data_IF_089945386643
#
_entry.id   IF_089945386643
#
_cell.length_a   1.000
_cell.length_b   1.000
_cell.length_c   1.000
_cell.angle_alpha   90.00
_cell.angle_beta   90.00
_cell.angle_gamma   90.00
#
_symmetry.space_group_name_H-M   'P 1'
#
loop_
_entity.id
_entity.type
_entity.pdbx_description
1 polymer ?
#
# COMPACT_ATOMS: atom_id res chain seq x y z
N UNK A 1 -7.13 -26.81 -26.24
CA UNK A 1 -6.32 -26.00 -24.81
C UNK A 1 -7.18 -25.57 -23.92
N UNK A 2 -6.69 -26.52 -22.51
CA UNK A 2 -7.65 -26.07 -20.97
C UNK A 2 -6.71 -24.79 -20.87
N UNK A 3 -7.68 -23.53 -20.11
CA UNK A 3 -7.39 -22.68 -19.48
C UNK A 3 -6.20 -23.17 -18.32
N UNK A 4 -4.96 -22.24 -18.38
CA UNK A 4 -3.79 -22.65 -17.86
C UNK A 4 -4.32 -22.70 -16.65
N UNK A 5 -4.27 -23.17 -15.35
CA UNK A 5 -5.05 -23.04 -14.11
C UNK A 5 -4.94 -21.80 -13.35
N UNK A 6 -3.91 -21.11 -13.09
CA UNK A 6 -3.82 -19.51 -13.56
C UNK A 6 -5.14 -18.73 -13.94
N UNK A 7 -5.74 -18.57 -15.14
CA UNK A 7 -6.64 -17.86 -15.49
C UNK A 7 -7.70 -18.33 -14.73
N UNK A 8 -8.20 -19.45 -14.43
CA UNK A 8 -8.97 -20.27 -13.78
C UNK A 8 -9.12 -19.67 -12.26
N UNK A 9 -8.04 -19.33 -11.56
CA UNK A 9 -7.89 -19.16 -10.34
C UNK A 9 -8.01 -17.73 -10.22
N UNK A 10 -7.89 -16.53 -11.02
CA UNK A 10 -7.24 -15.46 -11.66
C UNK A 10 -9.62 -14.76 -11.63
N UNK A 11 -10.05 -15.61 -12.07
CA UNK A 11 -11.09 -15.42 -12.72
C UNK A 11 -12.22 -15.63 -11.34
N UNK A 12 -11.75 -16.85 -10.43
CA UNK A 12 -12.15 -16.50 -8.87
C UNK A 12 -11.92 -15.99 -8.18
N UNK A 13 -10.64 -15.38 -8.06
CA UNK A 13 -9.95 -14.53 -7.22
C UNK A 13 -11.29 -12.78 -7.32
N UNK A 14 -10.97 -12.84 -8.88
CA UNK A 14 -11.92 -11.49 -9.37
C UNK A 14 -13.42 -11.33 -9.01
N UNK A 15 -14.32 -12.81 -8.90
CA UNK A 15 -15.23 -12.83 -8.35
C UNK A 15 -15.50 -12.77 -7.23
N UNK A 16 -14.25 -13.52 -6.07
CA UNK A 16 -14.54 -13.21 -5.05
C UNK A 16 -14.22 -11.73 -4.01
N UNK A 17 -13.49 -11.24 -4.61
CA UNK A 17 -13.41 -9.61 -4.15
C UNK A 17 -14.62 -9.03 -4.48
N UNK A 18 -14.95 -8.79 -6.22
CA UNK A 18 -16.65 -8.61 -6.52
C UNK A 18 -18.11 -9.20 -5.66
N UNK A 19 -17.71 -9.95 -4.98
CA UNK A 19 -18.88 -11.11 -4.38
C UNK A 19 -18.47 -9.91 -2.78
N UNK A 20 -17.31 -9.73 -2.51
CA UNK A 20 -17.09 -9.54 -1.23
C UNK A 20 -17.24 -7.92 -1.19
N UNK A 21 -17.34 -7.33 -2.08
CA UNK A 21 -17.52 -5.45 -1.72
C UNK A 21 -19.14 -5.78 -1.81
N UNK A 22 -19.31 -6.71 -2.58
CA UNK A 22 -21.58 -6.68 -2.82
C UNK A 22 -22.44 -6.67 -1.64
N UNK A 23 -21.24 -8.02 -0.82
CA UNK A 23 -22.03 -8.16 0.53
C UNK A 23 -21.67 -7.02 1.22
N UNK A 24 -20.23 -7.07 1.60
CA UNK A 24 -20.45 -5.44 2.35
C UNK A 24 -21.19 -4.05 1.83
N UNK A 25 -21.36 -3.58 0.58
CA UNK A 25 -22.62 -2.90 0.05
C UNK A 25 -23.71 -3.12 0.91
N UNK A 26 -23.93 -4.52 1.24
CA UNK A 26 -25.43 -4.85 1.66
C UNK A 26 -25.66 -4.86 2.82
N UNK A 27 -24.62 -5.26 4.01
CA UNK A 27 -23.99 -5.47 4.94
C UNK A 27 -24.26 -3.87 5.61
N UNK A 28 -23.29 -2.76 5.17
CA UNK A 28 -22.89 -1.17 5.18
C UNK A 28 -24.08 -0.64 4.61
N UNK A 29 -25.28 -1.23 4.17
CA UNK A 29 -26.13 0.13 3.75
C UNK A 29 -26.19 1.32 3.39
N UNK A 30 -25.91 1.18 5.23
CA UNK A 30 -25.79 3.33 5.74
C UNK A 30 -24.87 3.87 5.70
N UNK A 31 -23.66 3.05 4.94
CA UNK A 31 -22.37 3.69 4.85
C UNK A 31 -22.90 4.30 3.39
N UNK A 32 -21.43 5.32 3.14
CA UNK A 32 -20.78 5.67 1.28
C UNK A 32 -20.50 3.87 0.71
N UNK A 33 -20.32 3.92 -0.51
CA UNK A 33 -20.12 2.68 -0.80
C UNK A 33 -18.41 2.71 -0.95
N UNK A 34 -17.84 3.87 -0.73
CA UNK A 34 -16.27 3.93 -0.41
C UNK A 34 -16.01 3.32 0.78
N UNK A 35 -16.87 2.81 1.82
CA UNK A 35 -16.53 2.61 3.16
C UNK A 35 -16.36 0.94 2.14
N UNK A 36 -17.27 0.30 1.97
CA UNK A 36 -17.35 -0.65 1.64
C UNK A 36 -15.60 -1.44 0.04
N UNK A 37 -15.39 -0.65 -0.44
CA UNK A 37 -14.53 -0.39 -1.09
C UNK A 37 -12.98 -0.13 0.04
N UNK A 38 -12.94 0.50 0.83
CA UNK A 38 -12.02 0.21 1.77
C UNK A 38 -11.99 -0.82 2.92
N UNK A 39 -12.80 -1.10 3.20
CA UNK A 39 -12.65 -2.43 3.66
C UNK A 39 -12.46 -3.87 2.84
N UNK A 40 -12.63 -4.27 1.31
CA UNK A 40 -11.90 -4.73 0.62
C UNK A 40 -10.42 -4.64 0.48
N UNK A 41 -10.05 -3.43 0.04
CA UNK A 41 -9.06 -2.84 0.31
C UNK A 41 -7.86 -3.62 1.49
N UNK A 42 -8.70 -2.62 2.83
CA UNK A 42 -7.87 -3.65 4.27
C UNK A 42 -7.84 -4.73 3.99
N UNK A 43 -8.74 -5.70 3.47
CA UNK A 43 -8.59 -7.09 3.43
C UNK A 43 -8.11 -7.69 2.58
N UNK A 44 -7.56 -7.31 1.30
CA UNK A 44 -6.20 -7.73 0.51
C UNK A 44 -5.14 -7.13 0.95
N UNK A 45 -5.09 -5.67 1.57
CA UNK A 45 -3.80 -5.29 1.62
C UNK A 45 -3.09 -6.39 3.23
N UNK A 46 -3.83 -7.08 4.29
CA UNK A 46 -4.09 -7.83 5.32
C UNK A 46 -2.97 -9.52 4.44
N UNK A 47 -4.10 -9.55 3.70
CA UNK A 47 -3.71 -11.21 3.35
C UNK A 47 -2.64 -11.20 2.35
N UNK A 48 -2.22 -10.09 1.87
CA UNK A 48 -1.10 -9.75 0.63
C UNK A 48 -0.15 -10.20 1.49
N UNK A 49 0.02 -8.80 2.29
CA UNK A 49 1.21 -8.78 3.17
C UNK A 49 1.85 -10.42 3.90
N UNK A 50 0.38 -10.92 4.76
CA UNK A 50 0.88 -12.17 5.22
C UNK A 50 1.17 -13.38 4.15
N UNK A 51 0.68 -13.60 3.18
CA UNK A 51 0.90 -14.13 2.17
C UNK A 51 2.40 -13.77 1.33
N UNK A 52 2.63 -12.74 0.84
CA UNK A 52 4.15 -12.30 -0.10
C UNK A 52 5.35 -12.60 1.42
N UNK A 53 4.50 -11.91 2.31
CA UNK A 53 5.66 -12.15 3.62
C UNK A 53 5.84 -13.46 4.04
N UNK A 54 5.01 -14.34 4.17
CA UNK A 54 5.57 -16.04 4.12
C UNK A 54 6.13 -16.52 3.01
N UNK A 55 6.02 -16.03 1.79
CA UNK A 55 6.49 -16.58 0.36
C UNK A 55 8.26 -15.54 0.85
N UNK A 56 8.29 -14.62 1.00
CA UNK A 56 9.33 -14.07 1.02
C UNK A 56 10.73 -14.45 2.55
N UNK A 57 9.94 -14.89 3.50
CA UNK A 57 10.95 -14.69 4.90
C UNK A 57 10.79 -16.50 5.05
N UNK A 58 10.10 -17.50 4.54
CA UNK A 58 9.84 -18.70 4.87
C UNK A 58 9.91 -19.64 3.71
N UNK A 59 9.16 -19.82 2.69
CA UNK A 59 9.01 -20.55 1.55
C UNK A 59 9.97 -20.25 0.35
N UNK A 60 10.44 -18.83 0.13
CA UNK A 60 11.51 -18.76 -0.58
C UNK A 60 11.08 -18.96 -2.19
N UNK A 61 11.67 -18.85 -3.66
CA UNK A 61 13.10 -18.42 -3.47
C UNK A 61 13.26 -17.59 -2.93
N UNK A 62 14.49 -16.98 -2.12
CA UNK A 62 14.87 -15.46 -1.52
C UNK A 62 14.78 -14.07 -2.88
N UNK A 63 13.68 -13.25 -2.91
CA UNK A 63 13.60 -12.19 -3.89
C UNK A 63 14.96 -11.95 -4.14
N UNK A 64 15.96 -11.35 -3.42
CA UNK A 64 17.06 -10.72 -3.78
C UNK A 64 18.41 -11.05 -4.18
N UNK A 65 18.09 -12.86 -3.91
CA UNK A 65 19.16 -13.98 -4.58
C UNK A 65 18.97 -14.23 -5.59
N UNK A 66 17.71 -14.73 -5.82
CA UNK A 66 17.32 -15.45 -7.07
C UNK A 66 16.06 -14.71 -7.71
N UNK A 67 16.44 -13.43 -8.32
CA UNK A 67 15.43 -12.77 -9.10
C UNK A 67 15.14 -13.35 -10.11
N UNK A 68 14.08 -13.26 -10.87
CA UNK A 68 14.11 -13.84 -12.19
C UNK A 68 13.78 -15.76 -12.60
N UNK A 69 13.53 -16.41 -11.41
CA UNK A 69 13.39 -17.69 -11.09
C UNK A 69 12.11 -18.20 -11.71
N UNK A 70 12.14 -19.57 -11.65
CA UNK A 70 11.19 -20.25 -12.11
C UNK A 70 9.62 -19.50 -11.02
N UNK A 71 8.25 -19.47 -11.14
CA UNK A 71 7.32 -19.00 -10.47
C UNK A 71 6.80 -20.61 -9.66
N UNK A 72 6.81 -20.19 -8.18
CA UNK A 72 6.44 -21.77 -7.37
C UNK A 72 5.07 -21.59 -7.45
N UNK A 73 4.34 -22.31 -7.36
CA UNK A 73 2.68 -22.90 -6.90
C UNK A 73 2.25 -21.75 -6.39
N UNK A 74 2.52 -21.19 -4.74
CA UNK A 74 2.45 -21.04 -3.90
C UNK A 74 2.36 -19.21 -4.29
N UNK A 75 3.74 -18.70 -5.39
CA UNK A 75 3.76 -17.37 -5.91
C UNK A 75 2.78 -17.12 -6.83
N UNK A 76 2.54 -18.17 -7.79
CA UNK A 76 1.30 -17.97 -8.74
C UNK A 76 0.07 -17.61 -7.77
N UNK A 77 -0.36 -18.50 -6.68
CA UNK A 77 -1.46 -18.41 -5.98
C UNK A 77 -1.63 -16.87 -5.58
N UNK A 78 -0.77 -16.17 -4.99
CA UNK A 78 -0.75 -14.89 -4.24
C UNK A 78 -0.42 -13.70 -5.54
N UNK A 79 0.04 -14.00 -6.20
CA UNK A 79 -0.12 -13.34 -7.69
C UNK A 79 -1.91 -13.07 -8.57
N UNK A 80 -1.99 -14.83 -8.60
CA UNK A 80 -3.63 -14.43 -9.10
C UNK A 80 -4.45 -13.80 -7.99
N UNK A 81 -4.22 -13.74 -6.86
CA UNK A 81 -5.02 -12.86 -6.00
C UNK A 81 -5.10 -11.55 -5.87
N UNK A 82 -3.63 -11.86 -6.02
CA UNK A 82 -3.34 -10.29 -5.86
C UNK A 82 -3.99 -9.19 -7.78
N UNK A 83 -3.53 -9.69 -8.71
CA UNK A 83 -4.34 -9.51 -9.88
C UNK A 83 -5.74 -9.34 -10.07
N UNK A 84 -6.17 -10.46 -9.60
CA UNK A 84 -7.89 -9.86 -9.13
C UNK A 84 -8.66 -8.89 -8.43
N UNK A 85 -7.37 -8.61 -7.43
CA UNK A 85 -8.11 -7.36 -6.42
C UNK A 85 -7.73 -6.34 -7.11
N UNK A 86 -6.45 -5.68 -7.68
CA UNK A 86 -5.94 -4.80 -8.49
C UNK A 86 -7.00 -4.33 -9.56
N UNK A 87 -7.29 -5.15 -10.46
CA UNK A 87 -8.44 -5.20 -11.15
C UNK A 87 -9.71 -4.28 -11.07
N UNK A 88 -10.12 -5.06 -10.00
CA UNK A 88 -11.46 -4.93 -8.87
C UNK A 88 -11.12 -3.16 -8.47
N UNK A 89 -9.74 -3.12 -7.63
CA UNK A 89 -9.90 -1.65 -7.40
C UNK A 89 -9.54 -0.50 -8.66
N UNK A 90 -8.69 -0.64 -9.40
CA UNK A 90 -8.86 0.17 -10.39
C UNK A 90 -9.81 0.54 -11.35
N UNK A 91 -10.63 -0.63 -11.39
CA UNK A 91 -12.00 -0.57 -12.05
C UNK A 91 -13.13 0.54 -11.00
N UNK A 92 -13.32 0.07 -9.64
CA UNK A 92 -13.87 1.03 -8.51
C UNK A 92 -12.81 2.14 -8.93
N UNK A 93 -11.66 2.53 -9.04
CA UNK A 93 -10.92 4.12 -8.92
C UNK A 93 -11.30 4.84 -10.33
N UNK A 94 -11.62 3.99 -11.69
CA UNK A 94 -11.53 4.62 -12.67
C UNK A 94 -13.27 5.12 -12.20
N UNK A 95 -13.85 4.35 -11.76
CA UNK A 95 -15.44 4.82 -11.60
C UNK A 95 -16.23 5.43 -10.95
N UNK A 96 -15.96 5.66 -9.83
CA UNK A 96 -16.41 6.28 -8.81
C UNK A 96 -14.94 7.87 -8.88
N UNK A 97 -14.09 7.99 -9.92
CA UNK A 97 -12.92 8.65 -9.88
C UNK A 97 -12.10 9.49 -8.53
N UNK A 98 -12.14 8.23 -7.72
CA UNK A 98 -11.71 8.28 -6.13
C UNK A 98 -10.53 8.69 -6.10
N UNK A 99 -9.49 7.95 -6.81
CA UNK A 99 -8.01 8.32 -6.77
C UNK A 99 -7.22 9.06 -7.76
N UNK A 100 -6.31 9.67 -7.33
CA UNK A 100 -5.86 10.73 -8.49
C UNK A 100 -4.69 9.65 -9.13
N UNK A 101 -4.28 10.51 -10.07
CA UNK A 101 -3.48 9.55 -11.83
C UNK A 101 -2.70 8.71 -11.12
N UNK A 102 -1.25 9.47 -9.98
CA UNK A 102 -0.41 8.48 -9.42
C UNK A 102 -0.71 7.33 -9.09
N UNK A 103 -1.64 7.08 -8.19
CA UNK A 103 -2.06 5.77 -8.04
C UNK A 103 -2.80 5.06 -9.10
N UNK A 104 -3.60 5.46 -9.72
CA UNK A 104 -4.23 4.88 -11.17
C UNK A 104 -2.42 4.37 -12.18
N UNK A 105 -1.76 5.18 -11.99
CA UNK A 105 -0.53 4.40 -12.44
C UNK A 105 0.54 3.70 -11.66
N UNK A 106 0.16 3.16 -10.38
CA UNK A 106 0.72 2.52 -9.56
C UNK A 106 0.16 1.04 -9.99
N UNK A 107 -1.26 1.39 -9.99
CA UNK A 107 -2.61 0.21 -9.92
C UNK A 107 -2.24 -0.57 -11.65
N UNK A 108 -1.86 0.35 -12.39
CA UNK A 108 -1.73 -0.08 -13.78
C UNK A 108 -0.47 -0.85 -13.86
N UNK A 109 0.86 -0.33 -13.20
CA UNK A 109 2.04 -0.86 -13.84
C UNK A 109 1.99 -1.90 -12.89
N UNK A 110 1.27 -1.99 -11.83
CA UNK A 110 1.28 -3.23 -10.94
C UNK A 110 0.68 -4.46 -11.24
N UNK A 111 -0.29 -4.05 -12.08
CA UNK A 111 -1.32 -5.04 -13.29
C UNK A 111 -0.66 -5.63 -14.08
N UNK A 112 0.75 -4.94 -14.98
CA UNK A 112 1.35 -5.04 -15.77
C UNK A 112 1.95 -5.78 -15.57
N UNK A 113 2.79 -5.99 -14.42
CA UNK A 113 4.28 -6.27 -13.63
C UNK A 113 3.53 -7.93 -13.05
N UNK A 114 2.56 -7.94 -12.74
CA UNK A 114 2.32 -9.08 -12.25
C UNK A 114 1.56 -10.11 -13.44
N UNK A 115 0.79 -9.58 -14.34
CA UNK A 115 0.29 -10.33 -15.50
C UNK A 115 1.27 -10.95 -16.34
N UNK A 116 2.64 -9.85 -16.48
CA UNK A 116 3.58 -10.53 -17.25
C UNK A 116 4.72 -11.51 -16.98
N UNK A 117 4.91 -11.54 -15.54
CA UNK A 117 5.75 -12.62 -14.27
C UNK A 117 4.40 -14.06 -14.49
N UNK A 118 3.35 -13.97 -14.29
CA UNK A 118 2.11 -15.39 -13.99
C UNK A 118 2.43 -15.29 -16.64
N UNK A 119 2.12 -14.62 -17.07
CA UNK A 119 2.39 -15.05 -18.71
C UNK A 119 3.68 -15.51 -18.86
N UNK A 120 5.26 -15.26 -18.19
CA UNK A 120 6.34 -16.31 -18.48
C UNK A 120 6.66 -17.02 -17.71
N UNK A 121 5.94 -17.46 -16.49
CA UNK A 121 6.44 -18.54 -15.61
C UNK A 121 7.38 -17.96 -14.46
N UNK A 122 8.57 -17.25 -14.67
CA UNK A 122 9.49 -16.33 -14.47
C UNK A 122 8.88 -14.86 -13.18
N UNK A 123 9.69 -14.88 -12.62
CA UNK A 123 10.01 -13.71 -11.40
C UNK A 123 9.23 -13.40 -10.36
N UNK A 124 8.53 -14.29 -10.41
CA UNK A 124 7.27 -13.95 -9.11
C UNK A 124 7.79 -13.87 -8.18
N UNK A 125 9.00 -14.36 -7.62
CA UNK A 125 9.71 -14.16 -6.09
C UNK A 125 9.58 -12.71 -5.84
N UNK A 126 10.29 -12.03 -6.90
CA UNK A 126 10.63 -10.23 -6.61
C UNK A 126 9.30 -9.08 -6.80
N UNK A 127 8.31 -10.25 -7.78
CA UNK A 127 7.20 -9.16 -7.78
C UNK A 127 6.06 -9.65 -6.46
N UNK A 128 5.84 -10.50 -5.95
CA UNK A 128 5.61 -10.96 -4.46
C UNK A 128 6.31 -10.26 -3.32
N UNK A 129 7.73 -9.71 -3.62
CA UNK A 129 8.18 -8.98 -2.74
C UNK A 129 7.70 -7.29 -2.71
N UNK A 130 7.42 -6.96 -4.39
CA UNK A 130 7.18 -5.70 -4.54
C UNK A 130 5.87 -5.84 -3.99
N UNK A 131 4.99 -6.55 -4.33
CA UNK A 131 3.31 -6.40 -3.47
C UNK A 131 3.41 -6.86 -1.92
N UNK A 132 4.59 -7.35 -1.21
CA UNK A 132 4.78 -7.73 0.20
C UNK A 132 5.44 -5.78 0.81
N UNK A 133 5.92 -5.38 -0.02
CA UNK A 133 6.54 -4.20 0.20
C UNK A 133 6.00 -2.94 0.06
N UNK A 134 4.72 -2.90 -0.86
CA UNK A 134 3.68 -2.68 -0.83
C UNK A 134 2.45 -2.52 -0.17
N UNK A 135 1.66 -4.05 -0.35
CA UNK A 135 1.04 -3.43 0.35
C UNK A 135 0.91 -4.10 2.28
N UNK A 136 1.92 -3.87 2.93
CA UNK A 136 2.33 -3.37 4.10
C UNK A 136 2.23 -2.17 4.14
N UNK A 137 1.87 -0.99 4.05
CA UNK A 137 2.03 0.54 4.12
C UNK A 137 0.23 0.90 4.19
N UNK A 138 -0.33 -0.50 3.48
CA UNK A 138 -1.90 -0.19 3.03
C UNK A 138 -2.62 -0.48 4.36
N UNK A 139 -2.60 -1.11 4.87
CA UNK A 139 -3.71 -0.99 6.44
C UNK A 139 -3.34 0.48 7.12
N UNK A 140 -2.12 0.80 7.40
CA UNK A 140 -2.22 1.89 7.88
C UNK A 140 -3.06 2.73 7.27
N UNK A 141 -3.00 3.00 5.93
CA UNK A 141 -3.52 4.19 4.85
C UNK A 141 -4.99 3.85 5.07
N UNK A 142 -5.20 2.80 5.19
CA UNK A 142 -7.45 2.37 5.27
C UNK A 142 -7.76 2.96 6.63
N UNK A 143 -6.65 2.32 7.90
CA UNK A 143 -6.80 2.83 9.07
C UNK A 143 -6.82 4.20 9.17
N UNK A 144 -6.45 5.04 9.04
CA UNK A 144 -6.62 6.58 8.56
C UNK A 144 -7.77 7.18 7.98
N UNK A 145 -7.92 6.20 6.59
CA UNK A 145 -9.05 6.69 6.44
C UNK A 145 -10.34 6.49 7.45
N UNK A 146 -10.40 5.15 7.90
CA UNK A 146 -11.41 4.87 8.69
C UNK A 146 -11.23 5.99 9.94
N UNK A 147 -10.16 6.26 10.54
CA UNK A 147 -10.64 7.22 11.50
C UNK A 147 -11.57 8.64 11.23
N UNK A 148 -10.61 9.03 9.89
CA UNK A 148 -11.30 10.09 9.12
C UNK A 148 -12.77 10.14 9.24
N UNK A 149 -13.51 9.08 8.81
CA UNK A 149 -15.11 8.99 8.82
C UNK A 149 -15.54 8.87 9.92
N UNK A 150 -15.24 8.01 11.09
CA UNK A 150 -15.43 8.46 12.16
C UNK A 150 -15.07 9.38 13.02
N UNK A 151 -14.20 10.88 12.74
CA UNK A 151 -14.38 11.67 13.07
C UNK A 151 -13.20 11.40 14.47
N UNK A 152 -12.30 10.52 14.06
CA UNK A 152 -11.58 9.80 15.48
C UNK A 152 -9.79 10.34 14.76
N UNK A 153 -9.95 10.94 13.88
CA UNK A 153 -8.45 11.02 13.18
C UNK A 153 -7.82 12.17 14.49
N UNK A 154 -8.27 13.08 15.15
CA UNK A 154 -7.29 14.38 15.72
C UNK A 154 -7.05 13.78 16.73
N UNK A 155 -6.58 12.35 16.87
CA UNK A 155 -6.03 11.87 18.11
C UNK A 155 -5.00 10.82 18.08
N UNK A 156 -4.49 10.61 19.51
CA UNK A 156 -2.68 9.90 19.32
C UNK A 156 -3.00 8.47 18.30
N UNK A 157 -4.16 7.70 18.07
CA UNK A 157 -4.07 6.97 17.49
C UNK A 157 -4.05 7.29 16.32
N UNK A 158 -4.50 8.07 15.81
CA UNK A 158 -4.37 8.71 14.43
C UNK A 158 -3.00 9.12 13.96
N UNK A 159 -2.13 10.03 14.93
CA UNK A 159 -0.96 10.12 15.14
C UNK A 159 0.16 8.80 15.34
N UNK A 160 -0.64 8.02 16.08
CA UNK A 160 0.71 6.61 15.61
C UNK A 160 0.41 5.75 14.29
N UNK A 161 -0.77 5.94 13.63
CA UNK A 161 -1.25 5.16 12.22
C UNK A 161 -0.02 6.38 11.19
N UNK A 162 -0.52 7.54 11.18
CA UNK A 162 0.11 8.23 10.20
C UNK A 162 1.89 8.06 10.76
N UNK A 163 2.68 7.92 12.05
CA UNK A 163 3.95 7.71 12.09
C UNK A 163 4.22 6.38 11.68
N UNK A 164 3.33 5.45 11.70
CA UNK A 164 3.73 3.91 11.39
C UNK A 164 3.67 4.15 10.04
N UNK A 165 2.41 4.72 9.12
CA UNK A 165 2.20 4.64 7.51
C UNK A 165 3.76 5.38 7.13
N UNK A 166 4.33 6.49 7.67
CA UNK A 166 5.71 7.14 7.27
C UNK A 166 7.24 6.45 7.32
N UNK A 167 6.77 5.74 8.35
CA UNK A 167 8.23 4.43 8.69
C UNK A 167 8.03 3.83 8.19
N UNK A 168 6.99 3.11 7.61
CA UNK A 168 7.05 1.65 7.31
C UNK A 168 7.52 1.95 5.30
N UNK A 169 6.43 3.37 4.94
CA UNK A 169 6.82 3.63 3.85
C UNK A 169 8.11 4.28 3.43
N UNK A 170 8.61 4.87 4.34
CA UNK A 170 10.44 5.42 4.34
C UNK A 170 11.11 3.94 4.11
N UNK A 171 11.27 2.95 5.45
CA UNK A 171 12.12 1.78 5.48
C UNK A 171 11.94 0.78 4.64
N UNK A 172 10.65 0.48 4.42
CA UNK A 172 10.46 -0.67 3.52
C UNK A 172 10.37 -0.18 2.31
N UNK A 173 9.24 0.77 1.46
CA UNK A 173 8.73 0.97 -0.04
C UNK A 173 10.10 1.66 -0.39
N UNK A 174 10.98 2.64 0.14
CA UNK A 174 11.95 3.35 -0.39
C UNK A 174 13.26 2.89 -0.08
N UNK A 175 13.77 2.26 1.66
CA UNK A 175 14.87 1.90 1.69
C UNK A 175 15.16 0.07 1.13
N UNK A 176 14.14 -0.65 1.80
CA UNK A 176 14.19 -2.02 1.05
C UNK A 176 14.03 -2.32 -0.27
N UNK A 177 12.76 -1.00 -0.49
CA UNK A 177 12.45 -1.41 -2.00
C UNK A 177 13.96 -1.38 -3.42
N UNK A 178 14.32 -0.14 -2.68
CA UNK A 178 15.74 0.91 -3.25
C UNK A 178 16.90 -0.95 -3.59
N UNK A 179 17.10 -1.44 -2.75
CA UNK A 179 17.51 -2.80 -2.64
C UNK A 179 17.28 -3.64 -3.12
N UNK A 180 15.95 -4.35 -3.66
CA UNK A 180 15.32 -5.01 -4.32
C UNK A 180 15.97 -4.51 -5.60
N UNK A 181 15.33 -3.46 -5.86
CA UNK A 181 15.44 -2.54 -7.21
C UNK A 181 16.69 -3.14 -7.67
N UNK A 182 17.96 -2.66 -7.10
CA UNK A 182 19.51 -3.05 -7.20
C UNK A 182 19.67 -4.39 -7.48
N UNK A 183 19.30 -5.41 -6.38
CA UNK A 183 19.71 -6.69 -6.73
C UNK A 183 18.96 -7.20 -8.04
N UNK A 184 17.88 -6.64 -8.42
CA UNK A 184 17.17 -7.49 -9.75
C UNK A 184 17.67 -6.46 -11.10
N UNK A 185 18.22 -5.02 -10.95
CA UNK A 185 18.92 -4.61 -12.05
C UNK A 185 20.05 -5.56 -12.69
N UNK A 186 20.92 -5.82 -11.26
CA UNK A 186 22.42 -6.39 -11.54
C UNK A 186 22.18 -8.21 -12.27
N UNK A 187 20.84 -8.78 -11.72
CA UNK A 187 20.50 -10.18 -12.06
C UNK A 187 20.79 -10.32 -13.41
N UNK A 188 21.54 -11.04 -14.35
CA UNK A 188 21.00 -11.29 -15.69
C UNK A 188 19.72 -11.51 -15.76
N UNK A 189 18.82 -12.36 -14.97
CA UNK A 189 18.31 -13.31 -15.00
C UNK A 189 16.50 -12.90 -15.49
N UNK A 190 15.97 -11.57 -14.79
CA UNK A 190 14.61 -10.84 -15.46
C UNK A 190 14.68 -10.34 -16.41
N UNK A 191 13.77 -10.81 -17.24
CA UNK A 191 13.45 -10.20 -18.15
C UNK A 191 13.14 -8.63 -18.40
N UNK A 192 14.02 -7.86 -19.34
CA UNK A 192 14.13 -6.36 -19.72
C UNK A 192 12.96 -5.73 -19.12
N UNK A 193 11.66 -6.02 -20.03
CA UNK A 193 10.00 -5.54 -19.42
C UNK A 193 10.34 -5.25 -17.29
N UNK A 194 10.43 -6.92 -17.32
CA UNK A 194 10.16 -6.62 -16.11
C UNK A 194 10.91 -5.64 -14.58
N UNK A 195 12.15 -5.49 -15.45
CA UNK A 195 12.91 -4.18 -14.91
C UNK A 195 12.40 -2.91 -14.95
N UNK A 196 12.03 -2.75 -16.38
CA UNK A 196 11.52 -1.39 -16.88
C UNK A 196 10.64 -0.98 -15.52
N UNK A 197 9.22 -2.19 -15.41
CA UNK A 197 8.56 -2.05 -14.56
C UNK A 197 8.66 -2.08 -12.99
N UNK A 198 9.36 -2.45 -12.60
CA UNK A 198 10.43 -1.98 -11.26
C UNK A 198 10.51 -0.94 -11.68
N UNK A 199 11.37 -0.61 -11.97
CA UNK A 199 12.26 1.00 -12.15
C UNK A 199 10.73 1.98 -12.12
N UNK A 200 9.73 1.85 -13.06
CA UNK A 200 8.78 2.91 -12.80
C UNK A 200 8.04 2.70 -11.57
N UNK A 201 8.03 1.53 -11.05
CA UNK A 201 7.51 1.27 -9.85
C UNK A 201 8.03 1.76 -8.59
N UNK A 202 9.32 1.76 -8.61
CA UNK A 202 10.10 2.26 -7.77
C UNK A 202 9.74 3.71 -7.69
N UNK A 203 10.27 4.52 -8.83
CA UNK A 203 9.98 5.55 -9.28
C UNK A 203 8.61 6.29 -8.72
N UNK A 204 7.34 5.91 -9.13
CA UNK A 204 5.78 5.85 -8.19
C UNK A 204 6.21 6.18 -7.13
N UNK A 205 6.81 5.33 -6.40
CA UNK A 205 6.98 5.00 -4.86
C UNK A 205 7.55 6.26 -4.10
N UNK A 206 9.14 6.71 -4.91
CA UNK A 206 9.82 8.03 -4.77
C UNK A 206 8.48 9.04 -4.90
N UNK A 207 7.87 9.38 -5.97
CA UNK A 207 6.97 10.64 -5.95
C UNK A 207 5.79 10.67 -5.11
N UNK A 208 5.62 9.28 -4.67
CA UNK A 208 4.69 9.24 -3.14
C UNK A 208 5.47 9.60 -2.17
N UNK A 209 6.67 9.41 -2.06
CA UNK A 209 7.43 9.69 -0.82
C UNK A 209 7.47 11.36 -0.71
N UNK A 210 7.85 12.00 -1.81
CA UNK A 210 7.70 13.13 -1.93
C UNK A 210 6.12 14.22 -1.41
N UNK A 211 5.04 13.81 -1.57
CA UNK A 211 4.06 14.14 -0.93
C UNK A 211 4.03 13.76 0.24
N UNK A 212 3.99 12.01 1.04
CA UNK A 212 3.69 12.09 2.13
C UNK A 212 5.31 12.92 2.96
N UNK A 213 6.04 13.31 2.62
CA UNK A 213 6.73 14.17 3.15
C UNK A 213 6.57 15.94 3.48
N UNK A 214 5.93 16.43 2.45
CA UNK A 214 4.98 17.40 2.64
C UNK A 214 4.09 17.42 3.24
N UNK A 215 3.23 16.33 3.37
CA UNK A 215 2.52 15.61 4.39
C UNK A 215 2.85 15.78 5.68
N UNK A 216 4.07 15.26 6.52
CA UNK A 216 4.63 15.21 7.45
C UNK A 216 5.13 16.64 8.14
N UNK A 217 5.56 17.13 7.07
CA UNK A 217 6.19 18.47 7.37
C UNK A 217 5.26 19.91 7.91
N UNK A 218 3.32 19.87 7.14
CA UNK A 218 2.49 20.51 7.02
C UNK A 218 1.88 20.21 8.65
N UNK A 219 2.08 18.80 8.74
CA UNK A 219 1.19 18.52 10.23
C UNK A 219 1.98 18.53 11.17
N UNK A 220 3.13 18.15 11.46
CA UNK A 220 4.64 19.12 12.09
C UNK A 220 4.58 19.86 12.81
N UNK A 221 4.27 21.18 11.38
CA UNK A 221 4.09 22.30 11.54
C UNK A 221 2.64 23.23 12.16
N UNK A 222 2.00 22.58 11.32
CA UNK A 222 0.77 22.88 12.54
C UNK A 222 0.65 22.39 14.41
N UNK A 223 1.29 21.84 14.21
CA UNK A 223 1.48 20.50 15.77
C UNK A 223 2.48 21.86 16.36
N UNK A 224 3.59 22.34 15.77
CA UNK A 224 4.05 23.12 16.40
C UNK A 224 3.83 24.35 16.96
N UNK A 225 2.93 24.94 15.84
CA UNK A 225 2.29 26.59 15.92
C UNK A 225 1.56 26.48 17.35
N UNK A 226 0.30 25.31 17.13
CA UNK A 226 -0.58 25.19 17.94
C UNK A 226 0.01 24.86 20.21
N UNK A 227 1.23 23.96 19.67
CA UNK A 227 2.31 24.33 21.17
C UNK A 227 2.69 25.02 21.35
N UNK A 228 3.27 26.29 20.61
CA UNK A 228 3.98 27.41 20.82
C UNK A 228 3.12 28.67 21.25
N UNK A 229 1.37 28.88 20.22
CA UNK A 229 1.05 29.32 21.05
C UNK A 229 0.18 28.68 22.08
N UNK A 230 -0.10 27.93 22.90
CA UNK A 230 0.02 27.60 23.92
C UNK A 230 0.88 27.71 25.27
N UNK A 231 2.18 27.37 24.40
CA UNK A 231 3.05 27.91 25.57
C UNK A 231 2.91 29.32 26.20
N UNK A 232 3.12 30.16 24.98
CA UNK A 232 3.75 31.50 25.00
C UNK A 232 1.75 32.11 25.98
N UNK A 233 1.21 31.75 25.43
CA UNK A 233 -0.42 31.87 26.38
C UNK A 233 0.01 31.61 28.08
N UNK A 234 0.64 30.36 28.20
CA UNK A 234 0.82 29.92 29.66
C UNK A 234 1.96 30.81 30.28
N UNK A 235 2.95 31.10 29.41
CA UNK A 235 4.05 31.72 30.14
C UNK A 235 3.25 33.30 30.25
N UNK A 236 2.38 33.91 29.45
CA UNK A 236 1.65 35.20 29.31
C UNK A 236 0.90 35.32 31.49
N UNK A 237 0.27 34.46 31.03
CA UNK A 237 -0.80 33.87 32.13
C UNK A 237 -0.36 33.69 33.55
N UNK A 238 1.23 33.16 33.51
CA UNK A 238 2.31 33.22 34.72
C UNK A 238 3.05 34.34 34.67
N UNK A 239 3.07 35.29 33.74
CA UNK A 239 3.70 36.67 34.14
C UNK A 239 2.70 37.50 34.90
N UNK A 240 1.14 37.74 34.34
CA UNK A 240 0.63 38.34 34.60
C UNK A 240 -0.32 38.13 35.84
N UNK A 241 0.16 37.02 36.57
CA UNK A 241 -0.50 36.39 38.02
C UNK A 241 0.31 36.98 39.14
N UNK A 242 1.53 37.47 38.59
CA UNK A 242 2.77 38.22 39.98
C UNK A 242 2.45 39.08 39.70
N UNK A 243 1.13 40.05 39.15
CA UNK A 243 1.60 41.23 39.04
C UNK A 243 0.11 41.82 39.88
N UNK A 244 -0.41 40.81 40.50
CA UNK A 244 -1.63 40.92 41.41
C UNK A 244 -1.79 41.25 42.59
N UNK A 245 -0.46 41.12 43.33
CA UNK A 245 -0.74 41.01 44.52
C UNK A 245 0.36 41.81 44.91
N UNK A 246 0.08 43.38 45.07
CA UNK A 246 0.39 44.64 46.15
C UNK A 246 -0.71 45.79 46.20
#
# INVERSE_FOLDING_TARGET
MAPHPSILLFILSLCGWLSLYAWSCHHYRERACEWSCRLVTLTHGVFATCLSGYIGFIDGPWPMTYPGFPNTVLQVHVLCISLGYFLFDLGWCVYFKAEGPLMLVHHSVSILGISASLALGESAAEVNAVIFGSELTNPFLQARWFLREKGLYPSLVGDVVDFLFVVLFTGVRIGVGAWLMYCVLLSPRPRVFIKVGGLIMYAVSCVFMVSIFRFARRKTMKKYQAWRAWWNKEVDLNSNGYLKSH
#
